data_IF_660596173912
#
_entry.id   IF_660596173912
#
_cell.length_a   1.000
_cell.length_b   1.000
_cell.length_c   1.000
_cell.angle_alpha   90.00
_cell.angle_beta   90.00
_cell.angle_gamma   90.00
#
_symmetry.space_group_name_H-M   'P 1'
#
loop_
_entity.id
_entity.type
_entity.pdbx_description
1 polymer ?
#
# COMPACT_ATOMS: atom_id res chain seq x y z
N UNK A 1 18.35 16.33 -14.97
CA UNK A 1 17.93 14.91 -14.06
C UNK A 1 16.68 14.32 -14.95
N UNK A 2 17.27 13.14 -15.09
CA UNK A 2 16.44 12.32 -15.68
C UNK A 2 15.13 11.64 -14.89
N UNK A 3 13.98 11.93 -15.46
CA UNK A 3 12.72 11.23 -14.76
C UNK A 3 12.84 10.12 -15.34
N UNK A 4 12.80 8.93 -14.15
CA UNK A 4 13.01 7.81 -14.30
C UNK A 4 11.63 7.34 -14.67
N UNK A 5 11.23 7.30 -15.68
CA UNK A 5 9.65 7.09 -16.63
C UNK A 5 9.19 5.48 -15.63
N UNK A 6 7.72 5.45 -14.58
CA UNK A 6 7.91 4.24 -14.12
C UNK A 6 6.87 3.23 -15.12
N UNK A 7 6.98 3.46 -16.26
CA UNK A 7 6.49 2.55 -17.41
C UNK A 7 7.77 1.55 -17.84
N UNK A 8 8.70 1.58 -17.87
CA UNK A 8 9.89 0.40 -18.09
C UNK A 8 9.73 -0.35 -16.57
N UNK A 9 9.23 0.34 -15.48
CA UNK A 9 9.73 -0.74 -14.08
C UNK A 9 8.07 -1.69 -14.37
N UNK A 10 6.90 -1.25 -14.64
CA UNK A 10 5.53 -1.92 -14.66
C UNK A 10 5.92 -2.85 -15.63
N UNK A 11 6.36 -2.37 -16.77
CA UNK A 11 6.39 -3.72 -18.07
C UNK A 11 7.51 -4.33 -17.44
N UNK A 12 8.59 -4.30 -16.89
CA UNK A 12 9.11 -5.48 -16.32
C UNK A 12 9.06 -6.27 -15.05
N UNK A 13 7.87 -5.88 -14.64
CA UNK A 13 7.34 -6.17 -13.06
C UNK A 13 6.24 -7.76 -13.84
N UNK A 14 5.61 -6.79 -15.50
CA UNK A 14 4.19 -7.64 -15.56
C UNK A 14 5.16 -8.77 -16.58
N UNK A 15 6.58 -8.54 -17.07
CA UNK A 15 7.12 -9.65 -17.79
C UNK A 15 7.77 -10.87 -17.04
N UNK A 16 8.02 -10.69 -15.29
CA UNK A 16 8.97 -11.36 -14.50
C UNK A 16 7.60 -12.30 -14.52
N UNK A 17 6.64 -11.41 -14.29
CA UNK A 17 5.07 -12.57 -13.78
C UNK A 17 4.56 -13.22 -14.67
N UNK A 18 4.94 -12.91 -15.75
CA UNK A 18 4.38 -14.22 -17.01
C UNK A 18 5.35 -15.38 -17.10
N UNK A 19 6.88 -14.79 -16.93
CA UNK A 19 7.59 -15.91 -17.30
C UNK A 19 7.87 -17.00 -15.81
N UNK A 20 7.35 -16.61 -14.81
CA UNK A 20 7.27 -17.26 -13.32
C UNK A 20 5.90 -18.31 -13.41
N UNK A 21 4.47 -17.57 -14.34
CA UNK A 21 3.10 -18.75 -14.67
C UNK A 21 4.10 -20.14 -15.66
N UNK A 22 4.56 -19.57 -16.79
CA UNK A 22 4.74 -20.87 -17.00
C UNK A 22 5.53 -22.29 -16.63
N UNK A 23 6.07 -22.06 -14.98
CA UNK A 23 6.91 -23.02 -14.62
C UNK A 23 6.21 -24.18 -13.56
N UNK A 24 5.22 -24.67 -14.09
CA UNK A 24 4.03 -25.04 -13.65
C UNK A 24 3.50 -26.79 -14.05
N UNK A 25 4.32 -27.44 -14.25
CA UNK A 25 3.43 -28.78 -14.57
C UNK A 25 3.96 -29.94 -13.72
N UNK A 26 3.57 -30.37 -12.24
CA UNK A 26 3.81 -31.46 -11.48
C UNK A 26 2.82 -31.94 -11.11
N UNK A 27 2.63 -33.04 -11.04
CA UNK A 27 1.27 -33.88 -10.66
C UNK A 27 1.90 -33.71 -9.35
N UNK A 28 0.52 -33.14 -7.82
CA UNK A 28 0.41 -32.87 -6.78
C UNK A 28 0.36 -34.37 -6.06
N UNK A 29 1.58 -33.95 -5.73
CA UNK A 29 1.73 -35.15 -4.19
C UNK A 29 0.69 -34.43 -3.17
N UNK A 30 0.41 -35.29 -2.88
CA UNK A 30 -0.23 -34.75 -1.12
C UNK A 30 0.62 -35.54 0.28
N UNK A 31 1.33 -33.47 0.19
CA UNK A 31 1.81 -33.46 1.23
C UNK A 31 0.71 -32.84 2.14
N UNK A 32 1.29 -33.56 3.88
CA UNK A 32 0.56 -32.85 5.11
C UNK A 32 0.82 -31.56 5.48
N UNK A 33 1.37 -30.97 4.06
CA UNK A 33 1.65 -29.36 4.32
C UNK A 33 0.35 -28.35 3.57
N UNK A 34 1.31 -27.28 3.35
CA UNK A 34 0.70 -25.74 3.00
C UNK A 34 0.29 -26.12 1.48
N UNK A 35 -0.54 -26.79 1.05
CA UNK A 35 -1.27 -26.37 -0.42
C UNK A 35 -0.78 -25.62 -1.28
N UNK A 36 0.19 -25.25 -1.94
CA UNK A 36 0.74 -24.24 -3.01
C UNK A 36 -0.39 -23.84 -3.50
N UNK A 37 -0.33 -23.34 -4.21
CA UNK A 37 -1.17 -22.47 -5.29
C UNK A 37 -1.33 -20.50 -5.49
N UNK A 38 -1.79 -20.18 -6.41
CA UNK A 38 -2.03 -18.81 -6.63
C UNK A 38 -3.01 -18.10 -5.64
N UNK A 39 -3.29 -17.21 -5.09
CA UNK A 39 -3.59 -16.46 -4.64
C UNK A 39 -4.00 -14.96 -4.75
N UNK A 40 -5.48 -14.17 -4.59
CA UNK A 40 -5.33 -12.67 -4.49
C UNK A 40 -5.60 -12.70 -2.94
N UNK A 41 -5.30 -11.29 -2.70
CA UNK A 41 -5.26 -10.53 -1.22
C UNK A 41 -6.00 -9.55 -1.94
N UNK A 42 -7.24 -8.97 -0.67
CA UNK A 42 -7.79 -8.08 -0.53
C UNK A 42 -7.43 -7.59 0.96
N UNK A 43 -6.34 -6.39 0.83
CA UNK A 43 -5.50 -5.72 2.20
C UNK A 43 -6.42 -4.79 3.02
N UNK A 44 -6.44 -4.51 4.19
CA UNK A 44 -6.62 -3.48 4.82
C UNK A 44 -5.66 -3.18 5.85
N UNK A 45 -5.44 -2.00 6.46
CA UNK A 45 -4.69 -2.06 7.72
C UNK A 45 -4.98 -0.36 8.42
N UNK A 46 -4.62 -0.34 9.31
CA UNK A 46 -5.05 1.12 10.37
C UNK A 46 -3.79 1.23 10.65
N UNK A 47 -3.09 2.53 10.17
CA UNK A 47 -1.49 2.56 10.91
C UNK A 47 -1.74 3.75 11.63
N UNK A 48 -0.33 3.88 12.51
CA UNK A 48 -0.57 5.27 13.65
C UNK A 48 0.97 5.29 13.17
N UNK A 49 1.26 6.67 12.61
CA UNK A 49 2.60 7.40 12.18
C UNK A 49 3.49 7.48 13.45
N UNK A 50 4.60 7.18 13.39
CA UNK A 50 5.62 7.60 14.43
C UNK A 50 7.20 8.66 13.31
N UNK A 51 7.82 8.63 13.95
CA UNK A 51 9.02 9.22 13.49
C UNK A 51 8.65 10.91 12.51
N UNK A 52 9.45 11.03 11.58
CA UNK A 52 8.98 12.49 10.99
C UNK A 52 7.38 12.40 10.06
N UNK A 53 6.84 11.13 10.32
CA UNK A 53 5.77 11.19 9.47
C UNK A 53 4.95 11.67 10.59
N UNK A 54 4.51 11.60 12.00
CA UNK A 54 3.91 11.81 13.12
C UNK A 54 3.38 13.06 12.57
N UNK A 55 4.75 13.79 12.71
CA UNK A 55 4.87 15.44 13.26
C UNK A 55 3.64 16.12 11.88
N UNK A 56 4.06 14.79 10.38
CA UNK A 56 2.83 15.92 9.58
C UNK A 56 1.24 15.07 9.39
N UNK A 57 1.22 13.66 9.34
CA UNK A 57 0.36 13.00 9.80
C UNK A 57 -0.60 12.32 10.71
N UNK A 58 -1.64 12.39 11.10
CA UNK A 58 -2.50 11.22 11.92
C UNK A 58 -2.04 10.26 11.11
N UNK A 59 -3.10 9.13 12.45
CA UNK A 59 -3.64 7.58 11.75
C UNK A 59 -4.31 7.63 10.44
N UNK A 60 -3.79 6.56 9.64
CA UNK A 60 -4.04 6.63 8.25
C UNK A 60 -4.97 5.28 8.15
N UNK A 61 -5.73 4.75 7.37
CA UNK A 61 -6.02 3.37 6.28
C UNK A 61 -5.64 3.25 5.32
N UNK A 62 -4.98 2.04 5.17
CA UNK A 62 -4.39 1.29 3.98
C UNK A 62 -5.89 0.24 3.48
N UNK A 63 -5.84 0.55 1.96
CA UNK A 63 -6.73 -0.70 1.49
C UNK A 63 -6.17 -0.75 0.25
N UNK A 64 -5.57 -2.31 0.06
CA UNK A 64 -4.89 -2.80 -1.08
C UNK A 64 -5.62 -4.37 -1.94
N UNK A 65 -5.06 -4.98 -2.98
CA UNK A 65 -5.09 -5.84 -3.52
C UNK A 65 -3.57 -5.96 -4.01
N UNK A 66 -3.47 -7.88 -3.75
CA UNK A 66 -2.06 -8.30 -4.44
C UNK A 66 -2.48 -9.43 -4.74
N UNK A 67 -1.34 -10.16 -5.79
CA UNK A 67 -1.54 -11.33 -5.84
C UNK A 67 0.15 -11.87 -5.35
N UNK A 68 -0.46 -13.16 -4.60
CA UNK A 68 0.81 -14.03 -4.12
C UNK A 68 0.75 -15.59 -4.75
N UNK A 69 2.16 -16.45 -4.86
CA UNK A 69 1.71 -17.69 -4.58
C UNK A 69 2.68 -18.24 -3.63
N UNK A 70 2.13 -19.28 -3.58
CA UNK A 70 2.43 -20.06 -1.99
C UNK A 70 3.14 -21.42 -2.16
N UNK A 71 4.19 -22.02 -1.91
CA UNK A 71 4.94 -22.75 -2.45
C UNK A 71 4.13 -23.85 -1.87
N UNK A 72 4.68 -25.79 -1.47
CA UNK A 72 4.74 -26.48 -1.15
C UNK A 72 5.18 -26.20 0.47
N UNK A 73 6.58 -25.65 0.67
CA UNK A 73 7.64 -25.21 1.36
C UNK A 73 7.19 -24.39 2.42
N UNK A 74 5.78 -24.02 2.39
CA UNK A 74 5.52 -22.76 2.69
C UNK A 74 6.18 -20.95 2.50
N UNK A 75 7.48 -21.15 1.62
CA UNK A 75 7.42 -19.96 1.15
C UNK A 75 6.56 -19.20 0.19
N UNK A 76 6.20 -17.99 0.36
CA UNK A 76 5.21 -17.01 -0.59
C UNK A 76 6.01 -15.50 -1.03
N UNK A 77 5.68 -15.55 -1.99
CA UNK A 77 5.98 -14.69 -3.06
C UNK A 77 5.15 -13.88 -3.96
N UNK A 78 5.09 -12.69 -3.48
CA UNK A 78 4.20 -11.70 -4.67
C UNK A 78 4.18 -10.03 -4.57
N UNK A 79 2.99 -9.14 -5.10
CA UNK A 79 3.28 -8.42 -5.76
C UNK A 79 2.21 -7.35 -4.83
N UNK A 80 2.12 -6.48 -4.17
CA UNK A 80 0.66 -5.68 -3.64
C UNK A 80 0.96 -4.22 -3.69
N UNK A 81 -0.72 -3.50 -4.26
CA UNK A 81 -0.49 -2.64 -4.24
C UNK A 81 -1.72 -1.34 -3.58
N UNK A 82 -0.98 -1.01 -2.70
CA UNK A 82 -2.32 -0.31 -1.53
C UNK A 82 -2.37 0.88 -1.91
N UNK A 83 -3.41 1.88 -1.35
CA UNK A 83 -3.45 2.80 -1.49
C UNK A 83 -4.15 3.73 0.14
N UNK A 84 -3.51 4.48 0.39
CA UNK A 84 -3.29 5.18 1.90
C UNK A 84 -4.15 6.35 1.74
N UNK A 85 -5.08 6.57 2.91
CA UNK A 85 -5.96 7.86 3.67
C UNK A 85 -5.91 7.60 4.68
N UNK A 86 -5.37 9.33 5.13
CA UNK A 86 -5.86 9.58 6.59
C UNK A 86 -6.17 11.02 6.37
N UNK A 87 -7.46 11.36 7.63
CA UNK A 87 -8.31 12.65 7.52
C UNK A 87 -7.18 13.77 8.51
N UNK A 88 -6.08 13.22 9.35
CA UNK A 88 -5.74 14.11 9.89
C UNK A 88 -4.52 14.40 9.77
N UNK A 89 -4.10 15.81 9.01
CA UNK A 89 -2.90 16.48 8.76
C UNK A 89 -2.41 17.43 9.81
N UNK A 90 -1.11 17.31 9.60
CA UNK A 90 -0.12 18.34 10.65
C UNK A 90 0.54 19.11 10.52
N UNK A 91 0.48 19.22 8.61
CA UNK A 91 2.02 19.49 8.42
C UNK A 91 1.82 21.22 8.47
N UNK A 92 3.44 21.26 8.91
CA UNK A 92 3.63 22.82 9.65
C UNK A 92 3.77 24.03 8.11
N UNK A 93 2.64 25.01 8.74
CA UNK A 93 2.97 26.34 7.70
C UNK A 93 2.02 25.99 6.19
N UNK A 94 1.31 24.50 6.56
CA UNK A 94 0.46 24.33 5.25
C UNK A 94 -0.58 25.58 5.10
N UNK A 95 -0.89 25.89 3.29
CA UNK A 95 -1.13 26.85 3.38
C UNK A 95 -1.62 28.64 4.09
N UNK A 96 -0.22 28.76 4.87
CA UNK A 96 0.19 29.98 5.64
C UNK A 96 0.32 31.25 4.66
N UNK A 97 0.06 31.52 3.47
CA UNK A 97 0.07 32.57 2.44
C UNK A 97 -1.31 32.54 2.38
N UNK A 98 -2.01 31.73 2.08
CA UNK A 98 -3.70 31.67 1.65
C UNK A 98 -4.99 32.00 2.98
N UNK A 99 -3.97 32.04 3.93
CA UNK A 99 -5.21 31.92 5.19
C UNK A 99 -5.21 33.00 5.55
N UNK A 100 -6.69 33.85 5.82
CA UNK A 100 -6.41 34.84 6.20
C UNK A 100 -6.08 35.41 8.11
N UNK A 101 -6.12 36.90 8.23
CA UNK A 101 -5.55 36.87 9.93
C UNK A 101 -7.39 36.20 10.69
N UNK A 102 -8.15 35.85 10.34
CA UNK A 102 -9.04 34.98 10.98
C UNK A 102 -8.99 33.49 11.04
N UNK A 103 -8.17 33.08 9.95
CA UNK A 103 -7.91 31.24 10.04
C UNK A 103 -8.77 31.16 8.90
N UNK A 104 -8.86 31.54 8.02
CA UNK A 104 -10.24 31.48 7.16
C UNK A 104 -9.16 30.96 5.72
N UNK A 105 -9.06 30.12 4.50
CA UNK A 105 -8.92 30.77 3.18
C UNK A 105 -9.77 31.17 2.85
N UNK A 106 -10.11 32.24 1.68
CA UNK A 106 -10.97 32.95 0.89
C UNK A 106 -10.66 32.56 -0.45
N UNK A 107 -11.94 31.93 -1.07
CA UNK A 107 -12.19 31.36 -2.47
C UNK A 107 -12.25 32.81 -3.50
N UNK A 108 -12.19 32.34 -4.45
CA UNK A 108 -12.17 33.62 -5.33
C UNK A 108 -13.28 34.59 -6.01
N UNK A 109 -14.10 34.06 -5.16
CA UNK A 109 -15.52 34.99 -4.87
C UNK A 109 -15.48 35.88 -3.67
N UNK A 110 -14.46 35.39 -2.65
CA UNK A 110 -14.52 36.33 -1.71
C UNK A 110 -15.14 35.85 -0.54
N UNK A 111 -15.65 34.85 -0.86
CA UNK A 111 -16.27 33.77 0.14
C UNK A 111 -15.28 32.81 0.94
N UNK A 112 -15.60 32.56 2.41
CA UNK A 112 -15.18 31.79 3.22
C UNK A 112 -15.22 30.20 2.56
N UNK A 113 -14.16 29.17 2.01
CA UNK A 113 -13.94 28.03 1.87
C UNK A 113 -13.85 27.08 2.55
N UNK A 114 -14.65 26.07 2.59
CA UNK A 114 -14.86 24.73 2.94
C UNK A 114 -13.87 23.77 2.45
N UNK A 115 -12.53 23.85 3.26
CA UNK A 115 -11.62 23.22 2.46
C UNK A 115 -10.72 21.90 3.57
N UNK A 116 -10.76 20.66 3.36
CA UNK A 116 -10.95 19.89 3.83
C UNK A 116 -8.96 19.22 3.16
N UNK A 117 -8.13 19.17 4.48
CA UNK A 117 -6.69 18.34 3.72
C UNK A 117 -6.99 16.63 4.39
N UNK A 118 -6.31 16.01 3.52
CA UNK A 118 -6.33 15.06 3.98
C UNK A 118 -4.83 14.20 3.40
N UNK A 119 -4.21 13.40 4.11
CA UNK A 119 -3.23 12.27 3.62
C UNK A 119 -3.70 11.43 2.27
N UNK A 120 -2.92 11.39 1.25
CA UNK A 120 -3.04 10.60 0.35
C UNK A 120 -1.73 9.69 0.30
N UNK A 121 -1.91 8.04 -0.32
CA UNK A 121 -0.23 8.06 -0.70
C UNK A 121 -1.08 6.52 -1.39
N UNK A 122 -0.12 5.64 -2.06
CA UNK A 122 0.29 5.00 -2.48
C UNK A 122 1.68 3.75 -2.10
N UNK A 123 1.22 2.50 -1.89
CA UNK A 123 2.79 1.61 -1.78
C UNK A 123 2.67 0.56 -2.77
N UNK A 124 3.50 0.37 -3.41
CA UNK A 124 3.87 -0.99 -4.79
C UNK A 124 4.85 -1.77 -3.82
N UNK A 125 4.62 -2.85 -3.48
CA UNK A 125 5.63 -4.22 -3.05
C UNK A 125 5.87 -5.02 -3.69
N UNK A 126 7.24 -5.65 -3.90
CA UNK A 126 7.10 -7.29 -3.98
C UNK A 126 7.42 -7.63 -2.22
N UNK A 127 6.62 -8.96 -2.24
CA UNK A 127 6.58 -9.41 -1.10
C UNK A 127 7.54 -10.94 -0.63
N UNK A 128 7.88 -11.21 0.19
CA UNK A 128 9.01 -12.43 0.31
C UNK A 128 8.73 -13.24 1.75
N UNK A 129 8.11 -14.05 1.70
CA UNK A 129 7.72 -14.96 3.58
C UNK A 129 7.63 -16.15 3.70
N UNK A 130 7.34 -16.48 4.69
CA UNK A 130 7.05 -17.86 4.91
C UNK A 130 5.86 -18.28 6.09
N UNK A 131 5.33 -19.06 5.86
CA UNK A 131 3.99 -20.00 6.29
C UNK A 131 4.41 -21.27 7.36
N UNK A 132 4.19 -21.18 8.56
CA UNK A 132 4.24 -21.84 9.12
C UNK A 132 2.66 -22.57 9.79
N UNK A 133 2.42 -23.94 9.55
CA UNK A 133 1.13 -24.48 9.47
C UNK A 133 1.35 -24.67 11.12
N UNK A 134 -0.02 -25.17 11.69
CA UNK A 134 -0.07 -25.54 13.07
C UNK A 134 -0.13 -26.97 13.01
N UNK A 135 -0.08 -27.92 11.52
CA UNK A 135 -0.01 -29.33 12.01
C UNK A 135 -0.71 -30.07 10.75
N UNK A 136 -0.79 -31.05 11.02
CA UNK A 136 -1.72 -32.14 10.06
C UNK A 136 -3.13 -31.71 9.53
N UNK A 137 -3.69 -31.90 10.96
CA UNK A 137 -4.99 -31.10 10.90
C UNK A 137 -5.54 -30.24 10.68
N UNK A 138 -4.60 -29.01 10.54
CA UNK A 138 -4.87 -27.69 9.62
C UNK A 138 -4.08 -27.09 8.99
N UNK A 139 -3.47 -27.87 7.93
CA UNK A 139 -1.82 -27.29 7.02
C UNK A 139 -2.29 -26.26 6.65
N UNK A 140 -3.60 -25.50 6.43
CA UNK A 140 -3.52 -24.41 5.57
C UNK A 140 -3.88 -23.09 6.70
N UNK A 141 -3.69 -23.93 8.16
CA UNK A 141 -4.08 -22.74 8.91
C UNK A 141 -2.64 -22.04 9.84
N UNK A 142 -2.06 -21.29 10.34
CA UNK A 142 -0.23 -20.96 10.62
C UNK A 142 -0.01 -19.87 11.11
N UNK A 143 1.14 -19.76 11.11
CA UNK A 143 2.04 -18.36 12.01
C UNK A 143 2.18 -17.89 10.27
N UNK A 144 2.18 -16.61 9.92
CA UNK A 144 2.78 -15.96 8.97
C UNK A 144 3.79 -14.79 9.38
N UNK A 145 5.32 -14.31 8.74
CA UNK A 145 5.71 -13.66 8.60
C UNK A 145 6.67 -13.17 7.03
N UNK A 146 6.48 -11.94 6.53
CA UNK A 146 6.66 -11.48 5.32
C UNK A 146 7.57 -9.87 5.44
N UNK A 147 8.31 -10.13 4.36
CA UNK A 147 9.03 -8.81 4.15
C UNK A 147 8.43 -8.08 2.67
N UNK A 148 7.76 -7.03 3.11
CA UNK A 148 7.70 -6.03 1.28
C UNK A 148 8.49 -5.29 1.66
N UNK A 149 8.82 -5.19 0.35
CA UNK A 149 9.80 -4.09 -0.03
C UNK A 149 9.19 -3.23 -1.77
N UNK A 150 9.58 -1.74 -1.48
CA UNK A 150 9.29 -1.48 -2.69
C UNK A 150 8.84 0.17 -2.82
N UNK A 151 8.27 0.90 -3.36
CA UNK A 151 7.84 1.99 -3.25
C UNK A 151 6.71 2.56 -2.55
N UNK A 152 6.69 4.18 -1.55
CA UNK A 152 5.98 4.37 -1.13
C UNK A 152 5.57 5.79 -1.16
N UNK A 153 4.96 6.45 -1.60
CA UNK A 153 4.51 7.90 -1.56
C UNK A 153 3.49 8.07 -0.96
N UNK A 154 3.49 9.48 -0.55
CA UNK A 154 2.64 10.43 -0.39
C UNK A 154 2.13 11.95 -0.04
N UNK A 155 1.25 12.36 -0.21
CA UNK A 155 0.91 13.64 -0.39
C UNK A 155 -0.12 14.29 0.65
N UNK A 156 -0.15 15.62 0.72
CA UNK A 156 -1.34 16.29 1.34
C UNK A 156 -2.46 16.24 0.36
N UNK A 157 -3.61 15.90 0.07
CA UNK A 157 -5.02 16.20 -0.65
C UNK A 157 -5.67 17.04 -0.30
N UNK A 158 -6.41 18.04 -1.12
CA UNK A 158 -7.14 19.05 -0.64
C UNK A 158 -8.76 18.61 -1.11
N UNK A 159 -9.28 18.42 -0.71
CA UNK A 159 -11.17 18.21 -0.94
C UNK A 159 -11.61 19.79 -0.88
N UNK A 160 -11.99 20.57 -1.52
CA UNK A 160 -12.55 21.59 -1.71
C UNK A 160 -14.01 21.37 -2.00
N UNK A 161 -15.19 21.96 -1.64
CA UNK A 161 -16.19 21.53 -1.72
C UNK A 161 -17.32 22.66 -2.16
N UNK A 162 -17.32 22.90 -3.60
CA UNK A 162 -17.84 24.00 -4.83
C UNK A 162 -17.33 25.23 -3.77
N UNK A 163 -16.26 25.66 -3.54
CA UNK A 163 -15.70 26.94 -3.75
C UNK A 163 -14.47 26.00 -4.74
N UNK A 164 -14.00 27.72 -5.63
CA UNK A 164 -13.09 27.44 -6.88
C UNK A 164 -12.02 28.82 -5.79
N UNK A 165 -10.52 28.11 -5.54
CA UNK A 165 -9.28 28.62 -5.39
C UNK A 165 -7.99 28.09 -6.09
N UNK A 166 -7.99 29.19 -7.22
CA UNK A 166 -7.13 29.11 -8.28
C UNK A 166 -5.86 28.48 -7.67
N UNK A 167 -4.75 28.77 -6.45
CA UNK A 167 -4.02 28.24 -5.99
C UNK A 167 -3.48 27.01 -6.04
N UNK A 168 -4.69 26.13 -5.22
CA UNK A 168 -5.31 25.00 -5.54
C UNK A 168 -5.56 24.11 -6.24
N UNK A 169 -5.66 24.94 -7.61
CA UNK A 169 -5.67 24.06 -9.08
C UNK A 169 -4.72 23.66 -9.16
N UNK A 170 -4.43 22.68 -10.62
CA UNK A 170 -3.10 22.76 -11.40
C UNK A 170 -2.89 23.83 -12.48
N UNK A 171 -1.65 24.37 -12.71
CA UNK A 171 -0.71 23.43 -12.45
C UNK A 171 -0.03 23.40 -10.34
N UNK A 172 -0.47 24.93 -9.95
CA UNK A 172 -0.51 25.87 -8.65
C UNK A 172 -0.33 24.35 -7.64
N UNK A 173 -1.21 23.39 -7.71
CA UNK A 173 -1.58 22.76 -6.50
C UNK A 173 -0.90 22.09 -6.44
N UNK A 174 0.66 21.63 -6.95
CA UNK A 174 2.12 21.04 -6.88
C UNK A 174 3.04 21.92 -5.97
N UNK A 175 2.82 22.96 -5.77
CA UNK A 175 3.54 23.88 -4.67
C UNK A 175 2.83 23.81 -3.19
N UNK A 176 1.66 23.40 -3.31
CA UNK A 176 1.13 22.78 -1.72
C UNK A 176 0.62 21.51 -1.55
N UNK A 177 1.08 20.37 -2.26
CA UNK A 177 0.48 18.95 -1.75
C UNK A 177 1.57 18.19 -1.42
N UNK A 178 3.10 18.89 -1.19
CA UNK A 178 4.14 18.14 -0.02
C UNK A 178 4.26 16.59 -0.64
N UNK A 179 4.67 16.31 -1.74
CA UNK A 179 4.48 15.10 -2.52
C UNK A 179 5.92 14.87 -1.88
N UNK A 180 6.20 13.59 -1.37
CA UNK A 180 7.53 12.81 -0.63
C UNK A 180 6.91 11.27 -1.45
N UNK A 181 8.03 11.14 -1.76
CA UNK A 181 8.14 9.50 -2.47
C UNK A 181 9.47 8.95 -1.88
N UNK A 182 9.77 7.23 -2.01
CA UNK A 182 10.91 6.89 -1.59
C UNK A 182 10.75 5.41 -1.58
N UNK A 183 11.67 5.10 -0.71
CA UNK A 183 11.89 3.59 -0.63
C UNK A 183 11.55 2.96 0.61
N UNK A 184 10.47 1.94 0.50
CA UNK A 184 10.15 1.64 2.06
C UNK A 184 10.04 -0.09 1.82
N UNK A 185 9.91 -0.40 3.29
CA UNK A 185 10.25 -1.61 4.02
C UNK A 185 9.30 -2.55 4.35
N UNK A 186 8.32 -3.05 4.40
CA UNK A 186 7.49 -3.52 5.35
C UNK A 186 7.14 -5.00 5.69
N UNK A 187 7.69 -5.02 6.85
CA UNK A 187 7.91 -6.12 8.07
C UNK A 187 6.28 -6.25 8.22
N UNK A 188 5.90 -7.68 8.36
CA UNK A 188 4.49 -8.09 8.97
C UNK A 188 4.68 -9.36 9.39
N UNK A 189 4.19 -9.59 10.27
CA UNK A 189 3.77 -10.59 11.35
C UNK A 189 2.23 -11.32 11.73
N UNK A 190 1.95 -12.38 11.58
CA UNK A 190 0.41 -12.74 12.15
C UNK A 190 0.04 -14.00 11.38
N UNK A 191 -1.11 -14.02 11.77
CA UNK A 191 -1.90 -15.37 11.62
C UNK A 191 -2.64 -15.47 10.62
N UNK A 192 -3.15 -16.96 9.54
CA UNK A 192 -3.68 -17.17 8.65
C UNK A 192 -4.14 -17.91 9.29
N UNK A 193 -5.73 -17.95 8.89
CA UNK A 193 -6.66 -18.78 8.81
C UNK A 193 -7.77 -19.11 7.76
N UNK A 194 -7.94 -20.56 8.14
CA UNK A 194 -8.74 -21.53 6.39
C UNK A 194 -9.62 -22.39 7.40
N UNK A 195 -10.88 -21.60 7.20
CA UNK A 195 -11.64 -22.35 7.18
C UNK A 195 -11.90 -23.91 7.07
N UNK A 196 -12.34 -25.08 7.43
CA UNK A 196 -12.49 -26.49 7.15
C UNK A 196 -13.65 -26.69 5.75
N UNK A 197 -14.38 -25.86 5.65
CA UNK A 197 -15.04 -26.12 4.65
C UNK A 197 -14.60 -25.09 3.28
N UNK A 198 -13.32 -24.51 3.26
CA UNK A 198 -12.88 -23.46 2.76
C UNK A 198 -13.00 -22.30 2.21
N UNK A 199 -14.63 -22.14 2.77
CA UNK A 199 -15.21 -20.58 2.65
C UNK A 199 -15.01 -19.41 3.55
N UNK A 200 -14.11 -19.11 4.55
CA UNK A 200 -13.38 -18.41 4.78
C UNK A 200 -11.94 -18.86 4.79
N UNK A 201 -11.07 -17.56 4.28
CA UNK A 201 -9.56 -17.59 4.76
C UNK A 201 -9.44 -16.24 4.47
N UNK A 202 -8.45 -15.75 6.04
CA UNK A 202 -8.14 -14.52 6.19
C UNK A 202 -6.65 -14.32 7.13
N UNK A 203 -6.03 -13.53 6.85
CA UNK A 203 -5.55 -13.08 8.21
C UNK A 203 -5.30 -11.73 8.66
N UNK A 204 -4.77 -12.32 9.71
CA UNK A 204 -4.55 -10.67 10.79
C UNK A 204 -3.22 -10.51 11.10
N UNK A 205 -2.75 -9.90 11.41
CA UNK A 205 -1.66 -9.35 12.31
C UNK A 205 -1.14 -7.96 12.36
N UNK A 206 -0.14 -7.73 12.80
CA UNK A 206 0.85 -6.61 12.46
C UNK A 206 1.37 -6.11 11.67
N UNK A 207 2.13 -4.92 11.40
CA UNK A 207 2.86 -4.44 10.17
C UNK A 207 3.26 -3.15 10.68
N UNK A 208 4.79 -2.98 9.82
CA UNK A 208 5.59 -1.88 9.71
C UNK A 208 5.47 -1.32 8.92
N UNK A 209 5.54 0.27 8.89
CA UNK A 209 6.12 0.90 7.34
C UNK A 209 7.70 1.57 7.66
N UNK A 210 8.38 0.94 7.11
CA UNK A 210 9.74 1.58 7.29
C UNK A 210 10.03 2.56 5.87
N UNK A 211 10.07 3.82 5.88
CA UNK A 211 10.47 4.28 4.78
C UNK A 211 11.79 5.33 4.56
N UNK A 212 12.01 5.59 3.80
CA UNK A 212 12.99 6.77 3.81
C UNK A 212 12.45 7.13 2.29
N UNK A 213 12.21 8.25 2.28
CA UNK A 213 11.29 9.02 1.40
C UNK A 213 11.86 10.43 1.05
N UNK A 214 12.06 11.06 -0.06
CA UNK A 214 12.17 12.42 0.01
C UNK A 214 11.21 13.18 -0.86
N UNK A 215 11.08 14.38 -0.95
CA UNK A 215 10.30 15.64 -0.91
C UNK A 215 10.16 15.24 -3.18
N UNK A 216 9.50 15.63 -3.50
CA UNK A 216 9.56 15.03 -4.96
C UNK A 216 9.07 16.81 -5.12
N UNK A 217 8.94 17.88 -4.67
CA UNK A 217 8.52 19.24 -5.21
C UNK A 217 9.90 19.96 -4.52
N UNK A 218 10.15 20.61 -5.34
CA UNK A 218 11.53 21.64 -5.21
C UNK A 218 11.14 23.01 -4.37
N UNK A 219 10.39 23.00 -4.22
CA UNK A 219 9.18 24.17 -3.10
C UNK A 219 7.91 24.26 -2.68
N UNK A 220 7.73 24.77 -1.73
CA UNK A 220 6.36 24.60 -0.94
C UNK A 220 6.34 26.49 -1.11
N UNK A 221 5.25 26.67 -2.01
CA UNK A 221 4.86 27.78 -1.96
C UNK A 221 4.19 28.82 -0.66
N UNK A 222 3.28 28.69 0.10
CA UNK A 222 3.04 28.60 1.08
C UNK A 222 4.28 29.24 1.97
N UNK A 223 5.10 28.32 2.46
CA UNK A 223 6.35 28.81 3.12
C UNK A 223 7.18 29.56 2.41
N UNK A 224 7.54 29.56 1.16
CA UNK A 224 8.87 29.99 0.14
C UNK A 224 9.47 29.84 0.30
N UNK A 225 9.53 28.29 0.54
CA UNK A 225 11.34 27.45 0.85
C UNK A 225 11.18 26.72 0.15
N UNK A 226 12.11 26.35 -0.30
CA UNK A 226 12.77 24.87 -0.40
C UNK A 226 12.20 23.43 0.34
N UNK A 227 11.72 22.73 -0.18
CA UNK A 227 11.11 21.11 0.34
C UNK A 227 12.44 20.19 0.12
N UNK A 228 13.49 20.36 1.14
CA UNK A 228 14.73 19.58 0.77
C UNK A 228 14.31 18.58 2.11
N UNK A 229 16.07 17.37 1.88
CA UNK A 229 15.67 16.70 2.76
C UNK A 229 15.63 15.15 2.93
N UNK A 230 15.74 14.07 3.18
CA UNK A 230 15.32 13.04 3.54
C UNK A 230 14.67 12.65 4.96
N UNK A 231 13.31 11.99 4.89
CA UNK A 231 12.01 11.45 5.57
C UNK A 231 12.75 10.44 6.07
N UNK A 232 11.99 10.10 7.54
CA UNK A 232 12.42 8.86 7.98
C UNK A 232 10.99 8.74 8.63
N UNK A 233 9.92 8.49 7.08
CA UNK A 233 8.86 8.00 7.83
C UNK A 233 8.19 6.73 7.99
N UNK A 234 7.96 6.28 9.50
CA UNK A 234 7.33 4.82 9.90
C UNK A 234 5.80 5.24 10.21
N UNK A 235 5.24 3.98 10.07
CA UNK A 235 3.64 3.40 10.79
C UNK A 235 4.13 2.08 11.45
N UNK A 236 3.09 1.90 12.30
CA UNK A 236 2.58 0.60 12.82
C UNK A 236 1.57 0.79 12.65
N UNK A 237 1.26 -0.84 12.12
CA UNK A 237 -0.38 -1.06 11.48
C UNK A 237 -0.70 -2.00 12.45
N UNK A 238 -2.24 -2.49 12.46
CA UNK A 238 -2.87 -3.95 12.32
C UNK A 238 -3.44 -4.07 10.96
N UNK A 239 -3.35 -5.23 10.27
CA UNK A 239 -4.05 -5.35 9.03
C UNK A 239 -4.19 -6.46 8.97
N UNK A 240 -5.88 -6.88 7.99
CA UNK A 240 -6.00 -7.81 7.60
C UNK A 240 -6.39 -7.66 6.42
N UNK A 241 -6.34 -8.94 6.11
CA UNK A 241 -6.44 -9.39 5.02
C UNK A 241 -7.54 -10.79 4.57
N UNK A 242 -8.50 -10.63 3.10
CA UNK A 242 -9.24 -11.79 3.08
C UNK A 242 -8.10 -12.78 1.26
N UNK A 243 -8.33 -13.99 1.64
CA UNK A 243 -7.71 -14.32 0.75
C UNK A 243 -8.36 -15.00 -0.04
N UNK A 244 -8.64 -14.94 -1.84
CA UNK A 244 -9.27 -15.58 -2.55
C UNK A 244 -8.02 -16.77 -3.35
N UNK A 245 -8.08 -17.84 -3.22
CA UNK A 245 -7.60 -18.99 -3.92
C UNK A 245 -8.07 -19.09 -6.18
N UNK A 246 -6.68 -18.46 -6.54
CA UNK A 246 -7.21 -19.10 -7.79
C UNK A 246 -6.70 -20.83 -8.06
N UNK A 247 -7.95 -21.12 -8.39
CA UNK A 247 -7.76 -22.35 -8.97
C UNK A 247 -7.69 -22.50 -10.37
N UNK A 248 -6.59 -22.75 -10.72
CA UNK A 248 -6.90 -23.51 -12.36
C UNK A 248 -7.74 -24.74 -12.33
N UNK A 249 -9.16 -24.99 -12.94
CA UNK A 249 -9.84 -25.45 -12.99
C UNK A 249 -9.21 -26.46 -14.06
N UNK A 250 -8.85 -27.89 -13.61
CA UNK A 250 -8.36 -28.78 -14.68
C UNK A 250 -9.59 -29.49 -14.86
N UNK A 251 -9.95 -29.63 -16.25
CA UNK A 251 -11.07 -30.08 -17.44
C UNK A 251 -10.29 -31.09 -17.70
N UNK A 252 -10.19 -31.98 -16.79
CA UNK A 252 -10.66 -33.47 -16.47
C UNK A 252 -11.73 -34.33 -18.09
N UNK A 253 -11.68 -34.22 -19.16
CA UNK A 253 -12.61 -34.81 -20.05
C UNK A 253 -12.19 -35.79 -19.69
N UNK A 254 -12.98 -36.99 -19.42
CA UNK A 254 -12.97 -38.71 -18.99
C UNK A 254 -13.65 -38.86 -20.53
N UNK A 255 -12.84 -39.00 -21.39
CA UNK A 255 -13.24 -39.98 -22.73
C UNK A 255 -13.78 -41.18 -22.25
N UNK A 256 -14.79 -41.65 -22.13
CA UNK A 256 -15.25 -43.27 -21.63
C UNK A 256 -15.30 -43.84 -23.49
N UNK A 257 -14.57 -44.45 -23.80
CA UNK A 257 -15.15 -45.06 -24.69
C UNK A 257 -15.83 -46.23 -24.80
#
# INVERSE_FOLDING_TARGET
MTRLSLRPVLALAFLAIAWLASAQTGPGEETNGVRPGHQLLLHTALHVPWGDLADRFGPANTVGIGWRRTAASGWRYGVQYRFQTGADVREPGLLSNLIDPNGHVIDNEGRIALLTAQQRGTLLLATLGRKWSLGARHPETGFIAELGAGFWEHKVHFQNRGNRITQLEEPHLQGYDRLSGGWALVPRAGFEYHSPNGQARFQLGLETLIGRLQPSRAWNADTGMADEGTRRDHALGLFAAWILRLQARSTSVDYTY
#
